data_IF_462958962389
#
_entry.id   IF_462958962389
#
_cell.length_a   1.000
_cell.length_b   1.000
_cell.length_c   1.000
_cell.angle_alpha   90.00
_cell.angle_beta   90.00
_cell.angle_gamma   90.00
#
_symmetry.space_group_name_H-M   'P 1'
#
loop_
_entity.id
_entity.type
_entity.pdbx_description
1 polymer ?
#
# COMPACT_ATOMS: atom_id res chain seq x y z
N UNK A 1 -13.78 22.21 -18.96
CA UNK A 1 -13.04 21.47 -18.81
C UNK A 1 -13.32 20.42 -18.07
N UNK A 2 -13.40 19.23 -18.48
CA UNK A 2 -14.49 18.23 -18.88
C UNK A 2 -13.12 17.16 -18.07
N UNK A 3 -13.01 16.85 -16.42
CA UNK A 3 -12.02 15.73 -16.14
C UNK A 3 -12.94 14.80 -16.05
N UNK A 4 -12.23 13.76 -17.12
CA UNK A 4 -13.18 12.10 -17.00
C UNK A 4 -12.38 11.50 -15.51
N UNK A 5 -13.14 11.12 -14.72
CA UNK A 5 -12.90 10.46 -13.44
C UNK A 5 -12.33 9.14 -13.57
N UNK A 6 -11.96 8.40 -13.95
CA UNK A 6 -11.27 6.85 -13.92
C UNK A 6 -10.71 7.12 -15.62
N UNK A 7 -9.17 7.25 -15.91
CA UNK A 7 -8.38 6.54 -16.57
C UNK A 7 -7.81 5.72 -15.81
N UNK A 8 -8.11 4.35 -16.06
CA UNK A 8 -6.97 3.02 -15.60
C UNK A 8 -5.59 3.90 -16.01
N UNK A 9 -4.53 3.45 -14.79
CA UNK A 9 -2.95 3.60 -15.88
C UNK A 9 -3.21 2.30 -16.84
N UNK A 10 -2.15 2.83 -17.75
CA UNK A 10 -1.99 2.17 -18.46
C UNK A 10 -0.85 0.39 -18.88
N UNK A 11 -0.79 0.04 -17.64
CA UNK A 11 -0.46 -1.14 -16.80
C UNK A 11 -1.32 -1.47 -16.62
N UNK A 12 -2.94 -0.90 -15.55
CA UNK A 12 -3.85 -1.46 -15.05
C UNK A 12 -4.85 -2.24 -16.50
N UNK A 13 -5.11 -1.30 -17.14
CA UNK A 13 -5.71 -1.83 -18.45
C UNK A 13 -5.31 -3.15 -19.22
N UNK A 14 -3.87 -3.11 -19.03
CA UNK A 14 -3.67 -4.27 -19.39
C UNK A 14 -3.98 -5.81 -18.88
N UNK A 15 -4.70 -5.75 -17.63
CA UNK A 15 -5.16 -7.02 -16.99
C UNK A 15 -6.96 -6.90 -16.91
N UNK A 16 -7.41 -6.20 -17.74
CA UNK A 16 -8.73 -6.39 -18.48
C UNK A 16 -9.02 -6.56 -19.87
N UNK A 17 -7.73 -6.53 -20.75
CA UNK A 17 -7.66 -6.84 -22.14
C UNK A 17 -8.39 -7.92 -22.15
N UNK A 18 -8.12 -9.17 -21.49
CA UNK A 18 -8.64 -10.52 -21.78
C UNK A 18 -7.31 -11.86 -21.85
N UNK A 19 -7.57 -13.02 -22.41
CA UNK A 19 -6.66 -13.71 -22.57
C UNK A 19 -5.19 -13.29 -22.77
N UNK A 20 -4.55 -13.45 -21.77
CA UNK A 20 -2.69 -13.63 -22.17
C UNK A 20 -2.08 -14.28 -23.17
N UNK A 21 -0.71 -14.32 -23.54
CA UNK A 21 -0.03 -15.46 -24.46
C UNK A 21 0.79 -16.26 -22.80
N UNK A 22 0.36 -17.88 -23.42
CA UNK A 22 0.85 -18.71 -22.27
C UNK A 22 2.23 -18.55 -22.01
N UNK A 23 3.00 -17.89 -22.70
CA UNK A 23 4.74 -18.02 -22.22
C UNK A 23 4.75 -16.57 -21.70
N UNK A 24 3.59 -15.42 -21.89
CA UNK A 24 3.80 -14.23 -21.14
C UNK A 24 2.92 -14.36 -19.79
N UNK A 25 1.87 -15.20 -19.61
CA UNK A 25 1.61 -15.93 -18.22
C UNK A 25 3.13 -16.16 -17.54
N UNK A 26 3.36 -17.15 -18.42
CA UNK A 26 4.80 -17.76 -17.76
C UNK A 26 5.35 -17.41 -16.66
N UNK A 27 6.08 -16.07 -17.54
CA UNK A 27 7.16 -15.42 -17.01
C UNK A 27 6.43 -13.95 -16.12
N UNK A 28 4.98 -13.70 -16.32
CA UNK A 28 4.18 -12.98 -15.16
C UNK A 28 4.70 -14.33 -13.77
N UNK A 29 4.05 -15.25 -13.84
CA UNK A 29 4.06 -15.72 -13.01
C UNK A 29 5.39 -16.01 -11.76
N UNK A 30 6.64 -16.30 -12.95
CA UNK A 30 8.11 -15.92 -12.38
C UNK A 30 8.61 -14.82 -11.41
N UNK A 31 7.83 -13.42 -12.35
CA UNK A 31 8.05 -12.26 -12.09
C UNK A 31 6.76 -11.78 -10.08
N UNK A 32 6.16 -12.44 -10.59
CA UNK A 32 5.25 -12.52 -9.17
C UNK A 32 6.09 -13.44 -7.84
N UNK A 33 6.84 -14.62 -7.97
CA UNK A 33 7.21 -15.32 -7.67
C UNK A 33 8.45 -14.90 -7.05
N UNK A 34 9.40 -14.22 -7.94
CA UNK A 34 10.55 -13.43 -7.49
C UNK A 34 9.86 -12.33 -6.82
N UNK A 35 8.64 -11.25 -6.80
CA UNK A 35 8.44 -10.81 -5.74
C UNK A 35 7.79 -10.83 -4.64
N UNK A 36 7.33 -12.49 -4.07
CA UNK A 36 7.08 -12.52 -3.07
C UNK A 36 8.27 -12.73 -2.31
N UNK A 37 9.67 -13.66 -3.03
CA UNK A 37 10.32 -14.06 -2.28
C UNK A 37 11.90 -12.79 -1.91
N UNK A 38 11.14 -12.04 -3.17
CA UNK A 38 12.09 -10.56 -2.17
C UNK A 38 11.03 -9.91 -0.90
N UNK A 39 9.90 -10.03 -0.54
CA UNK A 39 8.81 -9.57 0.84
C UNK A 39 9.09 -10.41 1.62
N UNK A 40 9.62 -11.94 1.47
CA UNK A 40 9.37 -12.37 2.74
C UNK A 40 10.72 -12.10 3.00
N UNK A 41 12.21 -12.30 2.34
CA UNK A 41 13.33 -11.62 2.92
C UNK A 41 13.36 -10.23 3.50
N UNK A 42 13.26 -9.47 3.01
CA UNK A 42 12.63 -8.24 3.58
C UNK A 42 11.71 -7.54 4.60
N UNK A 43 10.68 -8.32 5.04
CA UNK A 43 9.82 -8.97 6.13
C UNK A 43 10.25 -9.57 7.24
N UNK A 44 11.52 -10.75 6.79
CA UNK A 44 11.92 -11.54 7.65
C UNK A 44 12.10 -11.29 9.35
N UNK A 45 12.30 -9.93 9.57
CA UNK A 45 12.87 -9.43 10.71
C UNK A 45 12.12 -8.62 11.11
N UNK A 46 11.23 -7.91 10.84
CA UNK A 46 10.24 -7.04 11.10
C UNK A 46 9.66 -7.55 12.47
N UNK A 47 9.67 -6.80 13.55
CA UNK A 47 9.34 -7.25 14.72
C UNK A 47 7.65 -7.25 14.81
N UNK A 48 6.52 -7.47 15.68
CA UNK A 48 5.86 -7.65 16.32
C UNK A 48 5.00 -6.12 15.22
N UNK A 49 3.85 -6.57 14.21
CA UNK A 49 3.84 -5.00 13.33
C UNK A 49 2.00 -5.26 13.54
N UNK A 50 1.69 -3.97 13.42
CA UNK A 50 0.30 -3.50 12.81
C UNK A 50 0.20 -3.10 11.64
N UNK A 51 -1.01 -3.38 11.29
CA UNK A 51 -1.46 -3.10 9.79
C UNK A 51 -2.59 -1.79 9.80
N UNK A 52 -1.87 -0.83 9.74
CA UNK A 52 -3.11 0.64 9.82
C UNK A 52 -3.96 0.86 8.03
N UNK A 53 -5.07 0.82 8.28
CA UNK A 53 -5.80 1.30 6.92
C UNK A 53 -6.64 2.50 7.21
N UNK A 54 -6.91 3.22 6.09
CA UNK A 54 -7.67 4.27 6.37
C UNK A 54 -7.69 5.56 5.31
N UNK A 55 -8.70 6.22 5.04
CA UNK A 55 -8.93 7.35 4.12
C UNK A 55 -7.67 7.72 3.39
N UNK A 56 -7.03 7.73 2.05
CA UNK A 56 -6.75 8.16 1.16
C UNK A 56 -6.36 9.51 1.28
N UNK A 57 -7.71 10.30 1.23
CA UNK A 57 -8.61 11.53 1.02
C UNK A 57 -8.05 12.41 2.52
N UNK A 58 -7.85 11.96 3.26
CA UNK A 58 -7.94 13.04 4.48
C UNK A 58 -6.98 13.99 4.46
N UNK A 59 -7.43 15.25 4.30
CA UNK A 59 -5.87 15.76 4.46
C UNK A 59 -5.30 16.37 5.91
N UNK A 60 -4.30 16.72 5.92
CA UNK A 60 -3.28 16.97 7.38
C UNK A 60 -4.07 17.76 8.22
N UNK A 61 -4.93 18.83 8.30
CA UNK A 61 -5.94 19.35 9.07
C UNK A 61 -7.17 18.51 9.80
N UNK A 62 -7.14 17.59 9.14
CA UNK A 62 -8.55 17.02 9.25
C UNK A 62 -8.52 15.82 10.67
N UNK A 63 -9.30 16.18 11.42
CA UNK A 63 -8.81 15.68 12.84
C UNK A 63 -8.32 14.32 12.58
N UNK A 64 -9.34 13.69 11.94
CA UNK A 64 -9.18 11.77 11.62
C UNK A 64 -7.43 11.55 11.09
N UNK A 65 -6.89 12.63 10.19
CA UNK A 65 -5.51 12.64 10.06
C UNK A 65 -4.46 13.00 11.15
N UNK A 66 -5.21 13.93 12.74
CA UNK A 66 -4.59 14.05 13.99
C UNK A 66 -4.90 13.20 14.08
N UNK A 67 -5.45 12.39 14.44
CA UNK A 67 -5.87 11.19 15.44
C UNK A 67 -4.83 9.60 14.17
N UNK A 68 -5.23 10.07 13.53
CA UNK A 68 -4.11 9.11 12.91
C UNK A 68 -2.52 9.03 13.24
N UNK A 69 -2.09 10.27 13.33
CA UNK A 69 -0.86 10.25 13.43
C UNK A 69 -0.34 9.79 15.13
N UNK A 70 -1.39 10.30 16.30
CA UNK A 70 -1.77 9.77 17.19
C UNK A 70 -1.56 7.86 17.37
N UNK A 71 -2.05 7.59 16.81
CA UNK A 71 -2.27 6.35 16.73
C UNK A 71 -0.72 5.64 16.12
N UNK A 72 -0.18 6.29 15.14
CA UNK A 72 1.28 5.83 14.89
C UNK A 72 1.92 5.84 15.79
N UNK A 73 2.30 6.96 16.47
CA UNK A 73 3.22 7.35 17.62
C UNK A 73 2.82 6.29 18.87
N UNK A 74 1.71 6.28 19.02
CA UNK A 74 1.38 5.41 20.63
C UNK A 74 1.73 4.16 20.35
N UNK A 75 1.66 3.07 18.91
CA UNK A 75 2.24 2.22 18.33
C UNK A 75 3.47 1.70 18.08
N UNK A 76 4.36 2.68 17.87
CA UNK A 76 5.63 2.85 17.50
C UNK A 76 6.40 3.19 19.10
N UNK A 77 5.93 4.01 19.90
CA UNK A 77 6.09 4.14 21.61
C UNK A 77 5.84 2.45 22.12
N UNK A 78 5.23 1.58 22.12
CA UNK A 78 4.57 0.39 22.62
C UNK A 78 5.93 -0.65 21.76
N UNK A 79 6.43 -0.49 20.79
CA UNK A 79 7.44 -1.00 20.13
C UNK A 79 7.04 -2.01 18.86
N UNK A 80 5.65 -1.38 18.60
CA UNK A 80 5.30 -2.00 17.08
C UNK A 80 5.67 -1.71 15.81
N UNK A 81 5.98 -1.97 14.69
CA UNK A 81 6.31 -1.29 13.06
C UNK A 81 5.09 -1.30 13.10
N UNK A 82 4.89 0.04 12.80
CA UNK A 82 3.72 0.26 11.60
C UNK A 82 3.64 -0.02 10.60
N UNK A 83 2.61 -0.59 9.78
CA UNK A 83 2.62 -0.95 7.80
C UNK A 83 1.58 -0.29 7.81
N UNK A 84 1.20 0.11 6.54
CA UNK A 84 0.17 0.27 5.71
C UNK A 84 0.25 0.08 4.04
N UNK A 85 -0.90 1.11 3.49
CA UNK A 85 -0.47 0.44 2.19
C UNK A 85 0.01 1.68 1.17
N UNK A 86 0.74 2.43 2.27
CA UNK A 86 1.69 3.53 1.70
C UNK A 86 1.49 4.66 0.67
N UNK A 87 -0.01 5.14 0.89
CA UNK A 87 -0.35 6.12 -0.23
C UNK A 87 -0.69 7.33 1.30
N UNK A 88 -1.17 8.52 0.44
CA UNK A 88 -1.79 9.67 1.54
C UNK A 88 -2.82 9.54 2.45
N UNK A 89 -3.08 10.39 3.37
CA UNK A 89 -3.82 10.07 4.24
C UNK A 89 -3.77 9.84 4.97
N UNK A 90 -4.81 8.96 5.96
CA UNK A 90 -4.61 8.47 7.27
C UNK A 90 -3.48 7.22 7.06
N UNK A 91 -3.02 6.48 6.00
CA UNK A 91 -1.87 5.86 5.98
C UNK A 91 -0.64 6.64 5.83
N UNK A 92 0.04 7.47 5.61
CA UNK A 92 0.44 8.69 5.82
C UNK A 92 0.77 9.19 7.10
N UNK A 93 -0.24 9.05 7.78
CA UNK A 93 -0.20 10.08 8.84
C UNK A 93 -0.34 8.84 9.75
N UNK A 94 -0.48 7.46 10.25
CA UNK A 94 0.16 6.54 10.45
C UNK A 94 1.64 6.61 10.51
N UNK A 95 1.86 6.45 9.26
CA UNK A 95 3.66 6.36 8.96
C UNK A 95 4.01 7.07 9.81
N UNK A 96 3.63 8.43 9.48
CA UNK A 96 4.11 9.46 10.14
C UNK A 96 4.75 9.83 11.48
N UNK A 97 3.78 9.33 12.24
CA UNK A 97 3.51 8.86 13.90
C UNK A 97 4.35 7.96 14.24
#
# INVERSE_FOLDING_TARGET
MNKRPHRLEVEESKFLEGPRSRIGEFFFTLRVQLSFIRAFRKMHFIGPCVTVFGSARFEPDNPYYQQGVRVGEALARLGFTVMTGGGPGIMEAANKG
#
